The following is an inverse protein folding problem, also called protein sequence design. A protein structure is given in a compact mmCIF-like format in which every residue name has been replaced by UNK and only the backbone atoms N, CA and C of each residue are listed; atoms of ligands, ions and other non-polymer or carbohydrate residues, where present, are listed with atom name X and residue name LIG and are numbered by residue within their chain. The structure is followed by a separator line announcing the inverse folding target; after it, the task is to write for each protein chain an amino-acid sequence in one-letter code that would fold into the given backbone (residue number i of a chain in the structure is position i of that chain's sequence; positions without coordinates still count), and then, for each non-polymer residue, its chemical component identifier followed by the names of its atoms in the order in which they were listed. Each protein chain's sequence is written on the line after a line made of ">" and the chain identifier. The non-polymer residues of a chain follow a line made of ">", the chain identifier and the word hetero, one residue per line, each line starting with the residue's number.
data_IF_531551580181
#
_entry.id   IF_531551580181
#
_cell.length_a   1.000
_cell.length_b   1.000
_cell.length_c   1.000
_cell.angle_alpha   90.00
_cell.angle_beta   90.00
_cell.angle_gamma   90.00
#
_symmetry.space_group_name_H-M   'P 1'
#
loop_
_entity.id
_entity.type
_entity.pdbx_description
1 polymer ?
#
# COMPACT_ATOMS: atom_id res chain seq x y z
N UNK A 1 -37.06 73.75 141.49
CA UNK A 1 -37.48 73.33 140.58
C UNK A 1 -36.78 72.12 139.57
N UNK A 2 -37.45 71.32 140.07
CA UNK A 2 -37.09 69.38 139.19
C UNK A 2 -37.07 69.70 137.86
N UNK A 3 -36.51 69.98 136.68
CA UNK A 3 -36.42 69.64 135.36
C UNK A 3 -36.94 68.39 135.15
N UNK A 4 -38.18 68.34 134.42
CA UNK A 4 -38.78 66.91 134.17
C UNK A 4 -38.14 66.39 132.94
N UNK A 5 -37.94 64.74 133.17
CA UNK A 5 -37.06 63.80 132.37
C UNK A 5 -37.50 63.82 131.07
N UNK A 6 -38.94 64.46 130.34
CA UNK A 6 -39.00 64.01 129.24
C UNK A 6 -38.67 65.25 128.60
N UNK A 7 -37.79 65.85 128.93
CA UNK A 7 -36.97 67.16 127.89
C UNK A 7 -35.75 67.00 127.74
N UNK A 8 -34.66 66.16 128.46
CA UNK A 8 -33.25 65.66 128.29
C UNK A 8 -33.73 64.18 127.03
N UNK A 9 -35.03 63.49 127.13
CA UNK A 9 -35.25 62.67 125.77
C UNK A 9 -35.63 63.18 124.73
N UNK A 10 -36.23 64.42 124.45
CA UNK A 10 -36.39 65.24 123.51
C UNK A 10 -35.13 65.96 122.85
N UNK A 11 -34.50 66.37 123.39
CA UNK A 11 -33.10 66.90 123.06
C UNK A 11 -32.34 65.59 122.76
N UNK A 12 -32.39 64.63 123.11
CA UNK A 12 -31.35 63.16 122.68
C UNK A 12 -32.24 62.77 121.37
N UNK A 13 -33.35 62.92 121.42
CA UNK A 13 -33.81 62.21 120.16
C UNK A 13 -33.73 63.06 119.32
N UNK A 14 -33.38 64.61 119.54
CA UNK A 14 -34.02 65.45 118.79
C UNK A 14 -32.11 65.25 117.63
N UNK A 15 -31.39 65.33 118.45
CA UNK A 15 -29.86 65.26 118.11
C UNK A 15 -29.61 63.85 117.53
N UNK A 16 -30.31 62.93 117.82
CA UNK A 16 -30.54 61.28 117.06
C UNK A 16 -30.84 61.94 116.12
N UNK A 17 -31.80 62.27 115.81
CA UNK A 17 -32.17 62.57 114.41
C UNK A 17 -31.48 63.50 113.49
N UNK A 18 -31.12 64.50 113.98
CA UNK A 18 -29.91 65.57 113.00
C UNK A 18 -28.26 64.66 113.09
N UNK A 19 -28.00 63.61 113.80
CA UNK A 19 -26.94 63.09 113.40
C UNK A 19 -27.41 61.93 112.69
N UNK A 20 -28.50 61.14 112.46
CA UNK A 20 -29.22 60.46 111.26
C UNK A 20 -29.36 60.94 110.31
N UNK A 21 -29.68 62.44 109.98
CA UNK A 21 -29.87 63.00 108.95
C UNK A 21 -28.52 63.66 108.25
N UNK A 22 -27.33 64.06 108.89
CA UNK A 22 -26.43 63.95 108.94
C UNK A 22 -25.31 62.70 107.84
N UNK A 23 -25.65 61.81 108.78
CA UNK A 23 -25.29 60.66 108.39
C UNK A 23 -25.97 60.16 107.13
N UNK A 24 -26.78 60.16 106.58
CA UNK A 24 -27.65 59.83 105.50
C UNK A 24 -27.19 61.24 104.66
N UNK A 25 -27.11 61.99 104.73
CA UNK A 25 -26.78 63.32 103.96
C UNK A 25 -24.77 63.23 103.66
N UNK A 26 -24.22 62.60 104.18
CA UNK A 26 -22.63 62.44 103.62
C UNK A 26 -23.49 61.04 103.53
N UNK A 27 -23.75 59.95 103.41
CA UNK A 27 -23.65 58.83 102.89
C UNK A 27 -24.52 58.68 101.43
N UNK A 28 -24.82 59.91 101.24
CA UNK A 28 -25.80 60.38 99.04
C UNK A 28 -24.76 61.20 98.70
N UNK A 29 -23.93 62.04 99.59
CA UNK A 29 -22.95 62.13 99.17
C UNK A 29 -21.92 62.01 98.57
N UNK A 30 -21.23 60.69 99.38
CA UNK A 30 -20.29 59.61 99.18
C UNK A 30 -20.67 58.91 97.82
N UNK A 31 -21.91 58.22 97.84
CA UNK A 31 -22.58 57.28 96.67
C UNK A 31 -22.57 58.19 95.46
N UNK A 32 -23.74 59.77 95.40
CA UNK A 32 -23.52 59.74 94.67
C UNK A 32 -21.79 60.77 94.03
N UNK A 33 -20.73 60.88 95.00
CA UNK A 33 -19.43 61.03 94.70
C UNK A 33 -18.92 59.44 93.77
N UNK A 34 -19.56 58.37 94.20
CA UNK A 34 -18.75 56.81 93.49
C UNK A 34 -19.54 56.98 92.38
N UNK A 35 -20.93 57.02 92.26
CA UNK A 35 -21.58 57.06 90.99
C UNK A 35 -20.96 57.78 90.10
N UNK A 36 -20.79 59.17 90.28
CA UNK A 36 -20.37 60.33 89.24
C UNK A 36 -18.38 59.88 88.76
N UNK A 37 -17.83 59.06 89.24
CA UNK A 37 -16.53 58.19 89.41
C UNK A 37 -16.84 57.11 88.08
N UNK A 38 -18.02 56.45 88.26
CA UNK A 38 -18.62 55.11 87.77
C UNK A 38 -19.10 55.63 86.38
N UNK A 39 -19.97 56.23 86.60
CA UNK A 39 -20.23 57.05 85.36
C UNK A 39 -18.93 57.58 84.71
N UNK A 40 -18.23 58.14 84.52
CA UNK A 40 -17.16 58.85 83.94
C UNK A 40 -16.49 57.66 83.73
N UNK A 41 -15.61 57.03 84.28
CA UNK A 41 -15.06 55.64 83.66
C UNK A 41 -15.40 55.05 82.64
N UNK A 42 -16.82 54.52 82.95
CA UNK A 42 -17.45 53.65 82.21
C UNK A 42 -17.78 54.60 80.91
N UNK A 43 -18.07 55.88 80.53
CA UNK A 43 -18.43 56.47 79.41
C UNK A 43 -16.58 56.77 78.92
N UNK A 44 -15.71 56.56 79.60
CA UNK A 44 -14.04 56.58 78.93
C UNK A 44 -14.01 55.06 78.60
N UNK A 45 -14.76 53.89 78.88
CA UNK A 45 -14.48 52.42 78.63
C UNK A 45 -14.98 52.54 77.28
N UNK A 46 -16.31 53.27 77.39
CA UNK A 46 -17.19 53.37 75.84
C UNK A 46 -16.75 54.16 74.88
N UNK A 47 -15.87 55.12 74.99
CA UNK A 47 -15.41 55.72 74.46
C UNK A 47 -14.26 54.73 73.30
N UNK A 48 -13.24 54.02 74.41
CA UNK A 48 -12.22 53.72 73.71
C UNK A 48 -13.00 52.40 73.05
N UNK A 49 -13.70 51.87 73.56
CA UNK A 49 -14.63 50.83 72.69
C UNK A 49 -14.96 50.82 71.58
N UNK A 50 -15.36 52.34 71.32
CA UNK A 50 -15.71 52.76 70.01
C UNK A 50 -14.63 52.86 69.11
N UNK A 51 -13.83 53.41 69.43
CA UNK A 51 -12.14 53.97 68.69
C UNK A 51 -11.85 52.20 68.35
N UNK A 52 -11.59 51.27 69.13
CA UNK A 52 -11.07 50.07 68.76
C UNK A 52 -11.79 49.43 68.16
N UNK A 53 -13.51 49.65 67.80
CA UNK A 53 -14.56 49.21 66.97
C UNK A 53 -14.17 49.61 65.88
N UNK A 54 -13.64 51.17 65.69
CA UNK A 54 -13.93 51.99 64.33
C UNK A 54 -12.11 51.26 63.61
N UNK A 55 -11.36 51.34 64.88
CA UNK A 55 -9.70 50.85 64.03
C UNK A 55 -9.72 49.46 63.17
N UNK A 56 -10.81 48.26 63.82
CA UNK A 56 -10.78 47.05 63.92
C UNK A 56 -11.66 47.08 62.13
N UNK A 57 -12.80 47.91 62.23
CA UNK A 57 -13.58 48.49 61.04
C UNK A 57 -12.70 48.98 59.55
N UNK A 58 -11.68 49.53 60.27
CA UNK A 58 -10.84 50.13 59.15
C UNK A 58 -9.64 48.90 58.64
N UNK A 59 -9.32 48.48 59.56
CA UNK A 59 -8.40 47.12 59.10
C UNK A 59 -9.39 46.16 58.21
N UNK A 60 -10.50 45.92 58.71
CA UNK A 60 -11.71 44.81 57.95
C UNK A 60 -11.56 45.29 56.60
N UNK A 61 -11.96 46.54 56.21
CA UNK A 61 -12.26 47.03 54.95
C UNK A 61 -10.84 47.21 54.24
N UNK A 62 -9.98 47.39 55.10
CA UNK A 62 -8.01 47.85 54.07
C UNK A 62 -8.19 45.79 53.98
N UNK A 63 -8.39 45.16 54.75
CA UNK A 63 -7.95 43.44 53.91
C UNK A 63 -9.39 43.11 53.16
N UNK A 64 -10.58 43.59 53.15
CA UNK A 64 -11.73 43.34 52.08
C UNK A 64 -11.12 43.80 50.81
N UNK A 65 -10.43 44.70 50.62
CA UNK A 65 -9.78 45.38 49.75
C UNK A 65 -8.80 44.78 48.78
N UNK A 66 -8.20 44.20 49.91
CA UNK A 66 -6.33 43.59 49.80
C UNK A 66 -6.98 42.31 49.20
N UNK A 67 -7.86 41.28 49.65
CA UNK A 67 -8.26 40.01 49.03
C UNK A 67 -8.64 40.50 47.65
N UNK A 68 -9.85 41.66 47.61
CA UNK A 68 -10.32 41.52 46.53
C UNK A 68 -9.30 42.21 45.21
N UNK A 69 -8.27 42.97 45.52
CA UNK A 69 -6.93 43.38 44.24
C UNK A 69 -6.29 41.87 44.34
N UNK A 70 -5.79 40.81 45.66
CA UNK A 70 -5.58 39.71 45.10
C UNK A 70 -6.45 38.77 43.83
N UNK A 71 -7.40 38.54 44.40
CA UNK A 71 -8.44 37.88 43.45
C UNK A 71 -8.46 37.94 42.07
N UNK A 72 -8.32 39.71 41.53
CA UNK A 72 -7.98 40.16 40.49
C UNK A 72 -7.05 39.53 39.59
N UNK A 73 -5.81 39.88 40.23
CA UNK A 73 -4.52 39.64 39.78
C UNK A 73 -4.29 38.16 39.34
N UNK A 74 -5.02 37.41 40.42
CA UNK A 74 -5.34 35.87 40.10
C UNK A 74 -5.79 35.65 39.20
N UNK A 75 -7.49 36.11 38.63
CA UNK A 75 -8.30 36.12 37.60
C UNK A 75 -7.03 36.73 36.32
N UNK A 76 -6.80 37.50 36.43
CA UNK A 76 -5.80 37.54 35.11
C UNK A 76 -4.39 36.97 34.91
N UNK A 77 -3.88 36.66 36.17
CA UNK A 77 -2.71 35.42 35.99
C UNK A 77 -3.07 34.47 35.33
N UNK A 78 -4.14 33.58 35.62
CA UNK A 78 -4.99 32.69 35.25
C UNK A 78 -5.28 32.26 33.97
N UNK A 79 -5.79 33.67 33.35
CA UNK A 79 -6.37 33.95 31.69
C UNK A 79 -4.90 34.04 31.21
N UNK A 80 -3.91 34.45 31.28
CA UNK A 80 -2.89 34.59 30.81
C UNK A 80 -2.14 32.74 30.51
N UNK A 81 -1.88 32.46 31.53
CA UNK A 81 -1.83 30.56 31.68
C UNK A 81 -2.28 30.08 30.68
N UNK A 82 -3.88 30.16 30.51
CA UNK A 82 -4.88 29.26 30.06
C UNK A 82 -4.36 29.66 28.31
N UNK A 83 -4.44 30.79 28.02
CA UNK A 83 -4.03 31.63 26.72
C UNK A 83 -2.71 31.50 26.18
N UNK A 84 -1.56 30.98 26.79
CA UNK A 84 -0.53 30.47 26.78
C UNK A 84 -0.43 28.95 26.27
N UNK A 85 -1.51 27.71 26.99
CA UNK A 85 -1.47 26.80 26.99
C UNK A 85 -2.13 26.55 25.51
N UNK A 86 -2.98 27.21 25.25
CA UNK A 86 -3.81 26.99 24.07
C UNK A 86 -2.76 27.45 22.74
N UNK A 87 -2.14 28.28 22.61
CA UNK A 87 -0.83 28.67 22.24
C UNK A 87 0.12 27.84 21.71
N UNK A 88 -0.10 26.98 22.97
CA UNK A 88 0.97 26.18 22.67
C UNK A 88 0.58 24.83 22.36
N UNK A 89 -0.73 24.60 22.26
CA UNK A 89 -1.57 23.67 21.90
C UNK A 89 -0.93 23.77 20.12
N UNK A 90 -1.82 25.27 19.94
CA UNK A 90 -2.05 25.28 18.70
C UNK A 90 -0.73 25.02 17.69
N UNK A 91 0.14 25.49 19.06
CA UNK A 91 1.60 25.60 17.64
C UNK A 91 2.09 23.70 17.60
N UNK A 92 1.40 22.98 18.42
CA UNK A 92 1.49 21.71 18.49
C UNK A 92 1.15 20.88 16.99
N UNK A 93 -0.20 21.59 17.22
CA UNK A 93 -0.94 20.55 16.04
C UNK A 93 -0.88 21.31 14.64
N UNK A 94 -0.08 22.93 14.58
CA UNK A 94 0.67 23.46 13.47
C UNK A 94 2.08 22.08 12.96
N UNK A 95 2.47 21.99 13.61
CA UNK A 95 4.17 21.42 13.98
C UNK A 95 3.70 20.01 13.21
N UNK A 96 2.65 19.25 13.76
CA UNK A 96 2.59 18.45 13.23
C UNK A 96 1.68 18.16 11.71
N UNK A 97 0.90 19.40 11.45
CA UNK A 97 -0.01 19.36 10.12
C UNK A 97 1.50 19.52 9.17
N UNK A 98 2.18 20.29 9.74
CA UNK A 98 3.63 20.71 8.65
C UNK A 98 4.52 19.54 8.11
N UNK A 99 4.67 18.66 9.62
CA UNK A 99 5.58 17.27 9.33
C UNK A 99 4.41 16.35 8.40
N UNK A 100 3.00 16.09 8.66
CA UNK A 100 2.42 15.46 7.57
C UNK A 100 2.28 16.04 6.29
N UNK A 101 2.41 17.26 6.10
CA UNK A 101 2.36 17.86 4.56
C UNK A 101 3.94 17.88 3.98
N UNK A 102 4.88 17.71 5.02
CA UNK A 102 6.17 17.33 4.09
C UNK A 102 6.25 15.83 3.99
N UNK A 103 5.36 14.95 4.73
CA UNK A 103 5.17 13.34 4.07
C UNK A 103 4.40 13.43 2.90
N UNK A 104 3.53 14.06 3.11
CA UNK A 104 2.39 13.78 1.76
C UNK A 104 3.09 14.31 0.29
N UNK A 105 4.17 15.92 0.80
CA UNK A 105 4.79 16.14 -0.46
C UNK A 105 5.86 15.21 -0.93
N UNK A 106 6.70 14.56 0.06
CA UNK A 106 7.53 13.21 -0.33
C UNK A 106 6.88 12.04 -1.01
N UNK A 107 5.83 11.69 -0.55
CA UNK A 107 5.45 10.48 -1.27
C UNK A 107 4.92 10.84 -2.78
N UNK A 108 3.92 12.14 -2.80
CA UNK A 108 3.35 12.84 -4.26
C UNK A 108 5.13 12.81 -4.95
N UNK A 109 6.01 13.01 -4.69
CA UNK A 109 7.43 13.36 -5.44
C UNK A 109 7.97 11.50 -5.76
N UNK A 110 7.53 10.54 -4.73
CA UNK A 110 8.54 9.35 -5.37
C UNK A 110 6.60 8.73 -6.02
N UNK A 111 5.75 8.81 -5.91
CA UNK A 111 4.42 8.41 -6.88
C UNK A 111 4.68 9.28 -8.29
N UNK A 112 5.48 10.29 -8.70
CA UNK A 112 5.63 10.72 -10.03
C UNK A 112 6.91 10.37 -10.52
N UNK A 113 7.83 10.16 -9.47
CA UNK A 113 9.16 9.33 -10.37
C UNK A 113 8.54 7.94 -10.93
N UNK A 114 7.89 7.07 -10.08
CA UNK A 114 7.51 5.54 -10.40
C UNK A 114 6.19 6.07 -11.65
N UNK A 115 5.53 6.97 -11.99
CA UNK A 115 4.65 7.12 -13.13
C UNK A 115 5.48 7.38 -14.17
N UNK A 116 6.46 8.12 -14.00
CA UNK A 116 7.64 8.34 -15.04
C UNK A 116 8.25 7.10 -15.72
N UNK A 117 8.89 6.21 -14.47
CA UNK A 117 9.65 5.19 -14.75
C UNK A 117 8.42 4.34 -15.68
N UNK A 118 7.58 4.04 -15.33
CA UNK A 118 6.40 3.05 -16.07
C UNK A 118 5.99 3.23 -17.25
N UNK A 119 5.92 5.17 -17.48
CA UNK A 119 5.71 5.63 -19.02
C UNK A 119 7.04 5.59 -19.72
N UNK A 120 7.90 5.48 -19.18
CA UNK A 120 9.11 5.21 -20.01
C UNK A 120 9.41 4.34 -20.85
N UNK A 121 9.11 2.93 -19.53
CA UNK A 121 8.99 1.56 -19.34
C UNK A 121 7.87 0.99 -20.61
N UNK A 122 6.78 1.82 -20.71
CA UNK A 122 5.75 1.53 -21.52
C UNK A 122 6.14 2.17 -23.27
N UNK A 123 6.87 3.44 -23.26
CA UNK A 123 7.18 3.68 -24.32
C UNK A 123 8.43 2.79 -24.76
N UNK A 124 9.54 2.44 -24.08
CA UNK A 124 10.11 1.54 -24.53
C UNK A 124 9.41 0.12 -25.03
N UNK A 125 8.63 -0.30 -24.28
CA UNK A 125 7.99 -1.68 -25.40
C UNK A 125 7.23 -1.44 -26.63
N UNK A 126 6.71 -0.24 -26.54
CA UNK A 126 5.74 -0.02 -27.99
C UNK A 126 6.81 0.26 -28.87
N UNK A 127 7.95 0.74 -29.01
CA UNK A 127 8.98 1.33 -29.80
C UNK A 127 9.63 0.02 -30.31
N UNK A 128 9.71 -1.33 -29.34
CA UNK A 128 10.05 -2.59 -29.78
C UNK A 128 9.05 -3.31 -30.58
N UNK A 129 7.93 -3.12 -29.90
CA UNK A 129 7.01 -3.60 -30.83
C UNK A 129 6.35 -3.43 -32.26
N UNK A 130 6.63 -1.95 -32.34
CA UNK A 130 6.81 -1.04 -33.38
C UNK A 130 8.01 -0.99 -34.14
N UNK A 131 9.03 -1.30 -34.33
CA UNK A 131 10.00 -1.80 -34.54
C UNK A 131 10.06 -3.49 -34.83
N UNK A 132 9.42 -4.26 -34.52
CA UNK A 132 9.14 -5.86 -34.90
C UNK A 132 8.21 -5.59 -35.79
N UNK A 133 7.38 -4.57 -35.71
CA UNK A 133 6.25 -5.04 -36.85
C UNK A 133 6.73 -4.14 -37.99
N UNK A 134 7.61 -3.23 -37.82
CA UNK A 134 8.36 -2.76 -39.03
C UNK A 134 9.21 -3.77 -40.09
N UNK A 135 10.07 -4.34 -38.96
CA UNK A 135 10.93 -5.23 -39.81
C UNK A 135 10.31 -6.72 -39.95
N UNK A 136 9.36 -7.60 -39.67
CA UNK A 136 8.46 -8.09 -40.22
C UNK A 136 7.50 -7.90 -41.47
N UNK A 137 6.86 -6.64 -41.29
CA UNK A 137 6.04 -6.30 -42.26
C UNK A 137 7.36 -5.74 -43.73
N UNK A 138 8.59 -5.39 -43.57
CA UNK A 138 9.35 -5.27 -44.52
C UNK A 138 9.71 -6.96 -45.31
N UNK A 139 10.03 -7.68 -44.66
CA UNK A 139 10.03 -9.12 -44.48
C UNK A 139 9.18 -10.25 -45.31
N UNK A 140 7.87 -9.78 -44.76
CA UNK A 140 6.66 -9.95 -45.20
C UNK A 140 6.04 -10.03 -46.76
N UNK A 141 6.72 -8.32 -46.56
CA UNK A 141 6.48 -7.76 -48.19
C UNK A 141 7.76 -7.84 -49.53
N UNK A 142 8.57 -8.42 -48.71
CA UNK A 142 9.78 -9.04 -50.04
C UNK A 142 8.85 -10.60 -50.50
N UNK A 143 8.73 -10.92 -49.01
CA UNK A 143 8.31 -12.46 -49.59
C UNK A 143 7.03 -12.23 -50.40
N UNK A 144 6.10 -11.75 -50.14
CA UNK A 144 4.59 -11.54 -50.92
C UNK A 144 5.59 -10.84 -52.54
N UNK A 145 6.03 -10.10 -52.76
CA UNK A 145 6.77 -9.61 -54.14
C UNK A 145 7.41 -10.71 -54.54
N UNK A 146 8.01 -11.54 -54.12
CA UNK A 146 8.70 -13.02 -54.49
C UNK A 146 7.85 -13.74 -55.03
N UNK A 147 6.73 -13.91 -54.25
CA UNK A 147 5.76 -15.32 -54.31
C UNK A 147 4.68 -14.62 -55.05
N UNK A 148 4.98 -13.32 -55.90
CA UNK A 148 3.94 -12.41 -56.65
C UNK A 148 2.36 -12.84 -56.12
N UNK A 149 1.89 -13.45 -54.40
CA UNK A 149 1.25 -13.33 -53.86
C UNK A 149 0.39 -12.12 -53.40
N UNK A 150 -1.54 -11.81 -53.58
CA UNK A 150 -1.17 -10.27 -52.61
C UNK A 150 -2.74 -10.80 -51.58
N UNK A 151 -2.64 -10.25 -50.40
CA UNK A 151 -3.34 -11.38 -49.84
C UNK A 151 -4.40 -10.21 -49.20
N UNK A 152 -5.60 -9.46 -49.44
CA UNK A 152 -6.51 -9.04 -49.59
C UNK A 152 -7.89 -8.93 -48.08
N UNK A 153 -7.68 -7.87 -47.42
CA UNK A 153 -8.80 -8.55 -46.60
C UNK A 153 -10.25 -7.93 -46.72
N UNK A 154 -11.62 -8.04 -47.44
CA UNK A 154 -12.69 -7.93 -48.29
C UNK A 154 -13.34 -7.48 -47.36
N UNK A 155 -13.50 -7.80 -46.26
CA UNK A 155 -14.94 -7.00 -45.34
C UNK A 155 -13.98 -6.70 -43.63
N UNK A 156 -14.44 -5.53 -43.39
CA UNK A 156 -14.65 -4.88 -41.92
C UNK A 156 -14.06 -5.71 -40.68
N UNK A 157 -14.85 -6.73 -40.85
CA UNK A 157 -15.31 -7.92 -39.92
C UNK A 157 -14.05 -9.15 -40.05
N UNK A 158 -12.96 -8.77 -41.29
CA UNK A 158 -11.64 -9.84 -41.29
C UNK A 158 -12.18 -10.97 -41.50
N UNK A 159 -13.32 -11.69 -41.85
CA UNK A 159 -13.99 -13.14 -41.96
C UNK A 159 -13.62 -13.99 -43.03
N UNK A 160 -12.89 -12.53 -44.32
CA UNK A 160 -13.42 -13.07 -45.76
C UNK A 160 -11.74 -12.61 -46.39
N UNK A 161 -10.89 -13.43 -46.52
CA UNK A 161 -9.97 -13.53 -47.54
C UNK A 161 -9.62 -13.81 -48.23
N UNK A 162 -9.17 -12.65 -49.68
CA UNK A 162 -9.05 -12.47 -50.81
C UNK A 162 -6.89 -13.01 -51.23
N UNK A 163 -7.02 -14.18 -51.51
CA UNK A 163 -5.86 -14.35 -51.87
C UNK A 163 -5.54 -14.25 -53.52
N UNK A 164 -4.36 -13.54 -54.00
CA UNK A 164 -4.57 -13.31 -55.07
C UNK A 164 -3.26 -13.76 -55.74
N UNK A 165 -2.85 -14.60 -56.85
CA UNK A 165 -1.80 -15.05 -56.79
C UNK A 165 -1.73 -14.70 -58.60
N UNK A 166 -0.46 -13.55 -59.06
CA UNK A 166 0.12 -13.67 -60.07
C UNK A 166 0.79 -14.39 -60.85
N UNK A 167 1.31 -14.55 -62.25
CA UNK A 167 1.96 -15.32 -62.62
C UNK A 167 1.70 -16.46 -63.04
N UNK A 168 0.52 -17.14 -62.45
CA UNK A 168 -0.20 -18.58 -62.48
C UNK A 168 0.42 -19.56 -63.92
N UNK A 169 -0.71 -18.84 -64.64
CA UNK A 169 -0.39 -18.98 -66.23
C UNK A 169 0.42 -18.58 -67.09
N UNK A 170 1.75 -19.86 -67.31
CA UNK A 170 2.80 -19.62 -68.15
C UNK A 170 2.87 -18.15 -69.90
N UNK A 171 1.63 -19.10 -69.83
CA UNK A 171 0.94 -18.67 -71.27
C UNK A 171 0.11 -17.00 -71.21
N UNK A 172 -0.44 -17.01 -69.98
CA UNK A 172 -1.00 -15.53 -69.94
C UNK A 172 -0.16 -14.84 -68.44
N UNK A 173 0.57 -14.37 -68.64
CA UNK A 173 0.98 -14.03 -66.69
C UNK A 173 0.51 -13.02 -66.18
N UNK A 174 -0.58 -12.05 -67.19
CA UNK A 174 -1.45 -11.22 -66.44
C UNK A 174 -2.71 -11.82 -65.90
N UNK A 175 -2.98 -12.95 -65.90
CA UNK A 175 -3.92 -14.00 -65.91
C UNK A 175 -4.38 -13.88 -64.31
N UNK A 176 -4.42 -13.50 -63.15
CA UNK A 176 -4.51 -13.30 -61.84
C UNK A 176 -5.34 -14.98 -61.76
N UNK A 177 -4.85 -15.21 -60.51
CA UNK A 177 -5.51 -16.44 -60.01
C UNK A 177 -6.25 -15.77 -58.56
N UNK A 178 -7.00 -16.09 -58.83
CA UNK A 178 -8.17 -15.09 -57.22
C UNK A 178 -8.36 -16.67 -56.18
N UNK A 179 -8.34 -16.50 -54.96
CA UNK A 179 -9.54 -17.27 -54.17
C UNK A 179 -9.69 -16.83 -53.33
N UNK A 180 -11.06 -16.65 -53.05
CA UNK A 180 -11.80 -15.81 -51.82
C UNK A 180 -12.42 -16.83 -50.83
N UNK A 181 -11.94 -16.72 -49.77
CA UNK A 181 -12.11 -17.52 -48.24
C UNK A 181 -12.78 -17.04 -47.59
N UNK A 182 -14.18 -17.42 -46.81
CA UNK A 182 -14.87 -16.96 -45.89
C UNK A 182 -14.57 -17.95 -44.61
N UNK A 183 -14.47 -17.71 -43.43
CA UNK A 183 -14.47 -18.52 -41.99
C UNK A 183 -16.02 -17.95 -41.67
N UNK A 184 -16.38 -19.69 -41.49
CA UNK A 184 -18.00 -19.57 -41.21
C UNK A 184 -17.39 -18.87 -39.61
N UNK A 185 -19.03 -19.42 -38.76
CA UNK A 185 -19.39 -19.11 -37.18
C UNK A 185 -18.66 -20.45 -36.73
N UNK A 186 -18.81 -21.57 -37.22
CA UNK A 186 -17.87 -22.65 -36.72
C UNK A 186 -16.47 -22.83 -36.94
N UNK A 187 -16.05 -21.43 -37.43
CA UNK A 187 -14.79 -21.10 -37.39
C UNK A 187 -14.36 -22.05 -38.24
N UNK A 188 -14.58 -22.72 -39.90
CA UNK A 188 -14.46 -23.63 -40.79
C UNK A 188 -14.44 -22.60 -42.14
N UNK A 189 -13.16 -23.23 -42.88
CA UNK A 189 -12.47 -22.26 -44.30
C UNK A 189 -13.81 -23.04 -45.25
N UNK A 190 -14.25 -22.04 -46.03
CA UNK A 190 -15.33 -22.20 -47.02
C UNK A 190 -14.55 -21.32 -48.23
N UNK A 191 -14.66 -21.78 -49.52
CA UNK A 191 -13.74 -21.28 -50.35
C UNK A 191 -15.45 -20.51 -51.22
N UNK A 192 -15.82 -19.36 -51.35
CA UNK A 192 -16.47 -18.38 -51.45
C UNK A 192 -16.97 -18.73 -52.99
N UNK A 193 -15.39 -17.99 -53.54
CA UNK A 193 -14.98 -17.52 -55.14
C UNK A 193 -13.78 -18.44 -55.65
N UNK A 194 -13.64 -18.57 -56.80
CA UNK A 194 -12.38 -18.57 -57.43
C UNK A 194 -12.30 -18.24 -58.97
N UNK A 195 -11.40 -17.70 -58.95
CA UNK A 195 -11.58 -17.39 -60.66
C UNK A 195 -9.62 -18.07 -60.85
N UNK A 196 -9.05 -18.94 -62.37
CA UNK A 196 -10.66 -19.26 -62.76
C UNK A 196 -11.51 -20.56 -62.00
N UNK A 197 -13.00 -20.64 -62.13
CA UNK A 197 -13.64 -21.49 -61.57
C UNK A 197 -12.94 -22.77 -61.57
N UNK A 198 -12.32 -23.46 -60.59
CA UNK A 198 -12.24 -24.71 -59.77
C UNK A 198 -13.35 -25.56 -59.63
N UNK A 199 -12.91 -26.92 -60.27
CA UNK A 199 -13.72 -27.94 -60.14
C UNK A 199 -14.02 -28.89 -58.57
N UNK A 200 -15.10 -28.36 -57.67
CA UNK A 200 -14.85 -28.93 -56.67
C UNK A 200 -14.55 -30.46 -56.23
N UNK A 201 -14.40 -31.18 -57.06
CA UNK A 201 -13.95 -32.84 -57.02
C UNK A 201 -12.91 -32.39 -56.41
N UNK A 202 -12.27 -31.64 -57.03
CA UNK A 202 -10.27 -31.36 -56.65
C UNK A 202 -10.25 -30.70 -54.73
N UNK A 203 -11.58 -29.40 -55.15
CA UNK A 203 -11.42 -29.01 -53.58
C UNK A 203 -11.57 -29.23 -52.66
N UNK A 204 -12.99 -30.19 -52.80
CA UNK A 204 -13.40 -30.39 -51.41
C UNK A 204 -12.46 -31.36 -50.44
N UNK A 205 -11.48 -32.45 -50.77
CA UNK A 205 -10.53 -32.51 -50.38
C UNK A 205 -9.71 -32.20 -49.53
N UNK A 206 -9.13 -31.13 -50.37
CA UNK A 206 -8.06 -30.28 -50.22
C UNK A 206 -8.89 -28.81 -48.74
N UNK A 207 -9.84 -28.29 -49.19
CA UNK A 207 -10.20 -27.84 -47.84
C UNK A 207 -10.92 -28.40 -46.48
N UNK A 208 -11.47 -29.64 -46.68
CA UNK A 208 -11.55 -30.36 -45.65
C UNK A 208 -10.04 -30.87 -44.87
N UNK A 209 -8.59 -31.00 -45.61
CA UNK A 209 -7.61 -31.13 -45.20
C UNK A 209 -7.36 -29.80 -44.35
N UNK A 210 -8.13 -28.90 -44.92
CA UNK A 210 -7.27 -26.92 -44.51
C UNK A 210 -7.85 -27.33 -42.87
N UNK A 211 -9.66 -27.10 -43.24
CA UNK A 211 -10.16 -27.55 -41.63
C UNK A 211 -9.82 -28.40 -40.35
N UNK A 212 -9.77 -29.82 -41.33
CA UNK A 212 -8.61 -30.03 -40.05
C UNK A 212 -7.20 -30.16 -39.47
N UNK A 213 -6.57 -29.61 -40.48
CA UNK A 213 -4.93 -29.18 -39.83
C UNK A 213 -4.53 -27.89 -39.76
N UNK A 214 -5.95 -26.90 -39.97
CA UNK A 214 -5.33 -25.26 -39.92
C UNK A 214 -4.18 -24.72 -40.33
N UNK A 215 -3.49 -25.84 -41.56
CA UNK A 215 -2.40 -25.31 -42.40
C UNK A 215 -2.73 -24.84 -43.42
N UNK A 216 -2.95 -23.07 -43.72
CA UNK A 216 -3.35 -22.75 -44.87
C UNK A 216 -2.35 -22.47 -45.89
N UNK A 217 -0.74 -22.51 -45.60
CA UNK A 217 0.54 -22.45 -45.93
C UNK A 217 -0.07 -23.97 -46.89
N UNK A 218 0.27 -25.12 -46.05
CA UNK A 218 0.34 -26.48 -47.15
C UNK A 218 -1.16 -26.20 -48.33
N UNK A 219 -2.00 -25.47 -47.53
CA UNK A 219 -2.95 -25.68 -48.49
C UNK A 219 -3.05 -24.63 -50.06
N UNK A 220 -2.30 -23.09 -49.21
CA UNK A 220 -1.89 -22.55 -51.13
C UNK A 220 -0.68 -23.70 -51.91
N UNK A 221 -0.16 -24.12 -51.33
CA UNK A 221 1.52 -24.67 -51.53
C UNK A 221 0.33 -26.03 -52.31
N UNK A 222 -0.34 -27.24 -52.12
CA UNK A 222 -0.64 -28.05 -52.75
C UNK A 222 -1.98 -27.50 -53.96
N UNK A 223 -2.42 -26.29 -53.58
CA UNK A 223 -4.03 -26.18 -54.51
C UNK A 223 -2.86 -25.27 -55.98
N UNK A 224 -1.79 -24.85 -55.50
CA UNK A 224 -0.68 -23.74 -56.86
C UNK A 224 -0.12 -24.02 -57.67
N UNK A 225 0.42 -25.45 -56.68
CA UNK A 225 2.05 -26.19 -57.22
C UNK A 225 2.09 -27.40 -57.77
N UNK A 226 1.56 -28.23 -58.51
CA UNK A 226 1.92 -29.50 -59.71
C UNK A 226 3.08 -30.38 -58.19
N UNK A 227 2.60 -31.07 -57.38
CA UNK A 227 4.04 -31.43 -56.47
C UNK A 227 5.01 -32.19 -57.96
N UNK A 228 6.45 -31.41 -58.08
CA UNK A 228 7.25 -31.60 -58.72
C UNK A 228 7.36 -33.30 -58.12
N UNK A 229 7.88 -34.22 -58.80
CA UNK A 229 7.98 -35.90 -59.18
C UNK A 229 9.28 -35.44 -58.03
N UNK A 230 9.13 -36.08 -57.05
CA UNK A 230 10.42 -36.76 -55.99
C UNK A 230 11.63 -37.02 -56.59
N UNK A 231 12.75 -36.62 -56.38
CA UNK A 231 13.78 -37.41 -57.30
C UNK A 231 14.35 -38.77 -56.58
N UNK A 232 13.80 -39.94 -56.74
CA UNK A 232 13.72 -41.05 -56.22
C UNK A 232 15.31 -41.45 -56.08
N UNK A 233 16.00 -40.98 -57.02
CA UNK A 233 17.98 -40.73 -56.61
C UNK A 233 18.42 -40.45 -55.27
N UNK A 234 17.81 -39.20 -54.49
CA UNK A 234 18.31 -38.39 -53.48
C UNK A 234 18.20 -39.41 -52.25
N UNK A 235 19.03 -39.89 -51.46
CA UNK A 235 18.97 -40.47 -50.30
C UNK A 235 19.68 -39.03 -49.12
N UNK A 236 18.84 -38.83 -47.99
CA UNK A 236 19.60 -38.23 -47.11
C UNK A 236 19.89 -38.34 -45.84
N UNK A 237 20.51 -38.92 -44.95
CA UNK A 237 21.02 -38.77 -43.78
C UNK A 237 19.60 -38.60 -42.80
N UNK A 238 19.12 -37.47 -42.70
CA UNK A 238 17.84 -37.12 -42.09
C UNK A 238 16.60 -37.27 -42.66
N UNK A 239 16.09 -38.06 -43.85
CA UNK A 239 14.98 -38.63 -44.45
C UNK A 239 14.48 -37.95 -45.16
N UNK A 240 15.21 -36.39 -46.25
CA UNK A 240 14.85 -35.18 -47.10
C UNK A 240 14.14 -34.70 -46.67
N UNK A 241 13.69 -33.56 -47.20
CA UNK A 241 12.92 -32.22 -46.80
C UNK A 241 11.80 -32.75 -46.36
N UNK A 242 10.86 -33.81 -46.90
CA UNK A 242 9.68 -34.06 -46.75
C UNK A 242 9.49 -35.36 -45.49
N UNK A 243 10.44 -35.75 -45.20
CA UNK A 243 9.97 -36.89 -44.48
C UNK A 243 9.02 -37.34 -42.92
N UNK A 244 8.23 -37.75 -43.16
CA UNK A 244 7.25 -38.12 -42.25
C UNK A 244 7.33 -39.94 -42.42
N UNK A 245 8.15 -39.83 -41.24
CA UNK A 245 8.86 -41.52 -40.85
C UNK A 245 7.39 -42.25 -40.06
N UNK A 246 7.07 -42.46 -40.69
CA UNK A 246 5.75 -43.19 -39.93
C UNK A 246 6.03 -44.45 -38.94
N UNK A 247 7.38 -44.74 -38.71
CA UNK A 247 7.86 -45.56 -37.31
C UNK A 247 8.70 -44.93 -37.07
N UNK A 248 9.14 -44.00 -36.67
CA UNK A 248 10.03 -43.13 -35.65
C UNK A 248 10.48 -43.54 -34.77
N UNK A 249 9.13 -43.87 -33.60
CA UNK A 249 8.98 -43.75 -32.26
C UNK A 249 9.62 -45.58 -32.31
N UNK A 250 9.26 -46.21 -32.63
CA UNK A 250 10.31 -48.09 -33.08
C UNK A 250 11.47 -48.24 -33.62
N UNK A 251 11.72 -46.97 -34.44
CA UNK A 251 12.70 -47.13 -34.36
C UNK A 251 13.91 -46.44 -33.89
N UNK A 252 13.65 -45.61 -33.36
CA UNK A 252 14.56 -44.84 -31.78
C UNK A 252 14.44 -45.75 -30.82
N UNK A 253 13.19 -46.77 -30.50
CA UNK A 253 12.83 -47.87 -29.37
C UNK A 253 14.29 -48.62 -29.68
N UNK A 254 14.33 -49.41 -30.29
CA UNK A 254 15.36 -50.67 -31.56
C UNK A 254 16.43 -49.94 -31.10
N UNK A 255 17.19 -48.63 -31.39
CA UNK A 255 18.32 -47.97 -31.34
C UNK A 255 19.06 -47.27 -30.15
N UNK A 256 18.31 -47.16 -29.20
CA UNK A 256 18.51 -46.72 -27.75
C UNK A 256 18.21 -48.16 -27.04
N UNK A 257 17.70 -49.47 -27.54
CA UNK A 257 17.68 -50.81 -26.89
C UNK A 257 18.93 -51.34 -26.76
N UNK A 258 19.41 -51.15 -28.23
CA UNK A 258 20.97 -51.75 -29.29
C UNK A 258 22.17 -50.77 -28.23
N UNK A 259 22.00 -49.47 -28.31
CA UNK A 259 22.75 -49.06 -27.24
C UNK A 259 22.89 -49.40 -25.83
N UNK A 260 21.63 -49.15 -25.41
CA UNK A 260 21.98 -49.61 -24.11
C UNK A 260 22.50 -50.93 -23.73
N UNK A 261 22.35 -51.85 -24.37
CA UNK A 261 22.84 -53.00 -24.55
C UNK A 261 24.42 -53.28 -24.36
N UNK A 262 24.80 -52.63 -25.84
CA UNK A 262 26.34 -52.01 -25.94
C UNK A 262 26.80 -51.62 -25.11
N UNK A 263 26.53 -50.64 -24.67
CA UNK A 263 27.49 -49.23 -23.39
C UNK A 263 27.49 -50.38 -22.48
N UNK A 264 26.04 -51.30 -21.75
CA UNK A 264 26.10 -51.59 -20.53
C UNK A 264 27.24 -53.14 -20.83
N UNK A 265 27.50 -53.45 -21.61
CA UNK A 265 28.90 -54.86 -22.15
C UNK A 265 29.98 -53.94 -21.89
N UNK A 266 30.68 -52.92 -22.20
CA UNK A 266 31.25 -52.19 -22.89
C UNK A 266 31.98 -51.92 -21.40
N UNK A 267 30.86 -51.05 -20.32
CA UNK A 267 30.98 -51.00 -19.23
C UNK A 267 31.07 -51.93 -18.20
N UNK A 268 30.59 -52.82 -18.21
CA UNK A 268 30.77 -54.34 -17.24
C UNK A 268 32.30 -54.54 -17.77
N UNK A 269 32.39 -54.89 -19.08
CA UNK A 269 33.93 -55.10 -19.60
C UNK A 269 35.45 -53.88 -19.22
N UNK A 270 34.78 -52.74 -18.74
CA UNK A 270 35.85 -52.01 -18.34
C UNK A 270 36.13 -51.54 -17.19
N UNK A 271 34.65 -51.95 -16.31
CA UNK A 271 34.89 -52.17 -14.75
C UNK A 271 35.86 -53.11 -13.99
N UNK A 272 35.39 -54.41 -15.07
CA UNK A 272 36.22 -55.85 -14.56
C UNK A 272 37.26 -55.63 -14.74
N UNK A 273 38.02 -54.65 -16.06
CA UNK A 273 39.58 -54.47 -16.21
C UNK A 273 40.34 -53.22 -15.58
N UNK A 274 39.44 -53.12 -14.87
CA UNK A 274 39.71 -51.29 -14.00
C UNK A 274 41.05 -51.95 -12.92
N UNK A 275 42.39 -51.31 -13.33
CA UNK A 275 43.16 -51.83 -11.59
C UNK A 275 43.70 -50.09 -11.19
N UNK A 276 43.42 -49.59 -10.43
CA UNK A 276 44.49 -48.67 -10.20
C UNK A 276 45.60 -49.01 -9.18
N UNK A 277 46.41 -48.56 -9.35
CA UNK A 277 47.84 -48.38 -8.48
C UNK A 277 48.19 -47.67 -7.22
N UNK A 278 47.35 -46.76 -7.31
CA UNK A 278 47.06 -45.58 -6.67
C UNK A 278 45.63 -44.81 -6.03
N UNK A 279 45.55 -45.01 -4.47
CA UNK A 279 44.13 -44.78 -4.17
C UNK A 279 43.72 -43.50 -4.36
N UNK A 280 42.70 -43.36 -4.68
CA UNK A 280 42.04 -41.93 -5.20
C UNK A 280 42.07 -41.11 -3.23
N UNK A 281 42.48 -39.44 -3.45
CA UNK A 281 42.29 -39.02 -2.36
C UNK A 281 40.69 -38.30 -1.64
N UNK A 282 39.94 -38.30 -2.46
CA UNK A 282 38.56 -38.18 -2.28
C UNK A 282 37.65 -39.25 -3.22
N UNK A 283 36.23 -38.89 -2.94
CA UNK A 283 35.39 -40.03 -3.47
C UNK A 283 34.91 -39.59 -4.96
N UNK A 284 35.35 -40.55 -5.94
CA UNK A 284 34.78 -40.67 -7.12
C UNK A 284 33.76 -42.19 -7.49
N UNK A 285 33.27 -41.54 -8.17
CA UNK A 285 32.20 -42.52 -8.68
C UNK A 285 32.33 -43.68 -9.15
N UNK A 286 33.63 -44.71 -9.51
CA UNK A 286 33.89 -45.55 -9.97
C UNK A 286 34.47 -46.13 -8.75
N UNK A 287 34.69 -45.55 -7.79
CA UNK A 287 34.24 -46.66 -6.24
C UNK A 287 33.36 -47.39 -5.73
N UNK A 288 32.55 -47.05 -6.61
CA UNK A 288 30.73 -48.01 -6.29
C UNK A 288 30.87 -49.43 -7.02
N UNK A 289 31.88 -49.41 -8.04
CA UNK A 289 31.92 -50.78 -8.97
C UNK A 289 32.93 -51.15 -9.27
N UNK A 290 34.62 -50.47 -9.02
CA UNK A 290 36.08 -50.87 -9.30
C UNK A 290 35.89 -52.09 -8.36
N UNK A 291 36.56 -53.60 -8.68
CA UNK A 291 36.39 -54.28 -8.11
C UNK A 291 37.39 -54.50 -6.68
N UNK A 292 38.81 -53.43 -6.71
CA UNK A 292 39.31 -53.07 -5.61
C UNK A 292 38.75 -52.45 -3.98
N UNK A 293 37.78 -51.91 -4.75
CA UNK A 293 37.06 -51.35 -3.65
C UNK A 293 35.73 -52.31 -3.02
N UNK A 294 35.27 -53.01 -3.40
CA UNK A 294 34.45 -53.78 -3.43
C UNK A 294 35.07 -55.16 -2.35
N UNK A 295 35.78 -55.26 -2.95
CA UNK A 295 36.64 -56.45 -2.28
C UNK A 295 37.13 -56.27 -0.76
N UNK A 296 37.10 -55.35 -0.85
CA UNK A 296 37.73 -54.35 0.58
C UNK A 296 36.84 -54.11 1.58
N UNK A 297 35.57 -54.37 1.27
CA UNK A 297 34.35 -53.86 1.68
C UNK A 297 33.40 -55.54 2.61
N UNK A 298 33.99 -56.60 2.10
CA UNK A 298 33.57 -57.78 2.34
C UNK A 298 34.29 -58.33 3.49
#
# INVERSE_FOLDING_TARGET
>A
MEKSPLFELADTIENLIVRAQTNIDQHIETTEAEVLVFTEESKKKVTQLKEQKDRLLSEIESASNRTSELKKKLDAIHSRTLSSQEAHERRHTLESMELHNQQLRSERDQLQLELQKKRKEQEAKEMLDAKFIQETMTQLQASINLMQLELINTKDNGTVIKVVMKHVNPHDPEQAFTLVHDLDEEQRYRLVQSNPILPQAYINPILNELNDTRDYYAFLKNGAVSRYPYPKDVWSPAGGWWSRPKNWKSNTAVAAIGMAVTLGAIWRYSAEKEVRYQEPKRWIPSMMWAKQYKDQQQ
#
